data_IF_047723444728
#
_entry.id   IF_047723444728
#
_cell.length_a   1.000
_cell.length_b   1.000
_cell.length_c   1.000
_cell.angle_alpha   90.00
_cell.angle_beta   90.00
_cell.angle_gamma   90.00
#
_symmetry.space_group_name_H-M   'P 1'
#
loop_
_entity.id
_entity.type
_entity.pdbx_description
1 polymer ?
#
# COMPACT_ATOMS: atom_id res chain seq x y z
N UNK A 1 29.49 39.85 -22.94
CA UNK A 1 29.01 38.66 -22.52
C UNK A 1 29.20 38.78 -21.22
N UNK A 2 27.81 38.98 -20.73
CA UNK A 2 27.50 39.16 -18.93
C UNK A 2 27.52 37.68 -19.26
N UNK A 3 28.24 37.16 -17.48
CA UNK A 3 28.07 35.32 -17.47
C UNK A 3 26.74 36.11 -16.70
N UNK A 4 25.61 34.75 -17.19
CA UNK A 4 24.43 34.50 -16.38
C UNK A 4 24.77 34.30 -15.01
N UNK A 5 24.45 34.73 -14.00
CA UNK A 5 24.53 34.34 -12.76
C UNK A 5 23.35 33.27 -12.49
N UNK A 6 24.14 32.11 -12.58
CA UNK A 6 22.77 30.10 -12.15
C UNK A 6 22.08 30.97 -11.30
N UNK A 7 20.85 30.83 -11.37
CA UNK A 7 19.57 30.78 -10.46
C UNK A 7 19.85 29.65 -9.96
N UNK A 8 19.99 30.46 -8.52
CA UNK A 8 20.12 29.43 -7.15
C UNK A 8 19.13 28.67 -6.77
N UNK A 9 17.66 28.95 -7.51
CA UNK A 9 17.13 27.46 -7.45
C UNK A 9 16.52 26.97 -8.93
N UNK A 10 17.70 26.73 -9.09
CA UNK A 10 18.10 25.66 -10.15
C UNK A 10 18.11 24.37 -9.50
N UNK A 11 16.28 23.75 -9.83
CA UNK A 11 16.64 22.66 -9.24
C UNK A 11 17.16 21.20 -10.00
N UNK A 12 17.85 21.42 -11.17
CA UNK A 12 18.26 20.40 -11.57
C UNK A 12 19.78 20.47 -11.14
N UNK A 13 19.98 21.29 -9.51
CA UNK A 13 21.19 21.27 -9.69
C UNK A 13 21.15 19.64 -8.03
N UNK A 14 19.85 19.68 -7.45
CA UNK A 14 19.85 18.81 -6.40
C UNK A 14 20.14 17.31 -7.06
N UNK A 15 21.28 16.47 -7.17
CA UNK A 15 21.15 14.92 -6.94
C UNK A 15 20.33 13.93 -6.30
N UNK A 16 19.85 13.27 -6.77
CA UNK A 16 18.85 12.15 -6.59
C UNK A 16 19.49 12.08 -4.45
N UNK A 17 20.70 11.44 -4.46
CA UNK A 17 21.29 11.02 -3.13
C UNK A 17 20.92 12.38 -2.30
N UNK A 18 20.93 13.67 -2.86
CA UNK A 18 20.83 14.89 -1.69
C UNK A 18 19.47 14.57 -1.12
N UNK A 19 18.52 14.59 -2.27
CA UNK A 19 16.89 14.69 -1.98
C UNK A 19 16.60 13.62 -1.24
N UNK A 20 17.02 12.33 -1.97
CA UNK A 20 16.70 11.01 -0.41
C UNK A 20 17.53 11.06 0.92
N UNK A 21 18.20 11.77 0.98
CA UNK A 21 19.41 12.07 2.37
C UNK A 21 18.11 12.85 3.42
N UNK A 22 17.28 13.71 2.50
CA UNK A 22 16.18 14.62 3.51
C UNK A 22 15.41 13.56 3.36
N UNK A 23 14.55 13.04 2.57
CA UNK A 23 13.29 11.90 2.71
C UNK A 23 13.82 11.31 3.73
N UNK A 24 14.63 10.42 3.68
CA UNK A 24 14.95 9.81 4.74
C UNK A 24 15.27 9.96 6.07
N UNK A 25 16.23 11.30 5.65
CA UNK A 25 15.91 12.13 7.31
C UNK A 25 14.56 12.43 8.46
N UNK A 26 13.58 12.80 7.21
CA UNK A 26 12.11 13.13 7.54
C UNK A 26 11.12 11.64 7.42
N UNK A 27 11.74 10.78 7.10
CA UNK A 27 10.83 9.49 7.28
C UNK A 27 10.14 9.14 8.61
N UNK A 28 11.27 9.05 9.70
CA UNK A 28 10.56 9.11 10.93
C UNK A 28 9.89 9.48 11.42
N UNK A 29 10.00 10.93 11.10
CA UNK A 29 9.14 11.93 11.80
C UNK A 29 7.41 11.00 11.31
N UNK A 30 7.19 11.42 10.05
CA UNK A 30 5.90 10.74 8.80
C UNK A 30 5.58 9.61 9.60
N UNK A 31 6.96 8.44 10.10
CA UNK A 31 5.68 7.24 10.12
C UNK A 31 5.33 7.59 11.93
N UNK A 32 5.73 8.25 12.62
CA UNK A 32 5.19 9.17 14.01
C UNK A 32 4.35 9.73 14.55
N UNK A 33 4.57 10.49 13.28
CA UNK A 33 3.01 11.93 13.62
C UNK A 33 2.10 11.32 13.45
N UNK A 34 1.24 10.21 13.51
CA UNK A 34 -0.36 10.09 13.59
C UNK A 34 -0.32 9.36 14.92
N UNK A 35 -1.54 9.90 15.88
CA UNK A 35 -1.65 9.04 16.99
C UNK A 35 -2.66 8.09 17.25
N UNK A 36 -3.91 8.33 16.34
CA UNK A 36 -4.97 8.15 15.91
C UNK A 36 -5.87 8.39 14.69
N UNK A 37 -6.22 7.97 14.40
CA UNK A 37 -7.25 7.56 13.00
C UNK A 37 -8.61 6.92 13.23
N UNK A 38 -9.56 6.86 12.34
CA UNK A 38 -10.95 6.25 12.27
C UNK A 38 -11.05 6.42 10.61
N UNK A 39 -10.68 5.57 9.73
CA UNK A 39 -11.62 5.86 8.09
C UNK A 39 -12.47 4.58 7.77
N UNK A 40 -12.91 5.10 7.11
CA UNK A 40 -13.94 4.09 5.94
C UNK A 40 -12.49 3.32 5.20
N UNK A 41 -12.83 1.93 5.29
CA UNK A 41 -12.02 1.30 4.22
C UNK A 41 -12.96 0.33 2.94
N UNK A 42 -12.35 0.86 2.22
CA UNK A 42 -13.06 -0.41 0.91
C UNK A 42 -11.97 -1.01 0.15
N UNK A 43 -12.21 -2.05 -0.06
CA UNK A 43 -11.11 -3.39 -0.57
C UNK A 43 -11.96 -3.72 -2.03
N UNK A 44 -11.67 -3.85 -2.89
CA UNK A 44 -11.86 -4.70 -4.50
C UNK A 44 -11.02 -5.64 -4.42
N UNK A 45 -11.19 -6.91 -4.92
CA UNK A 45 -10.11 -7.73 -5.15
C UNK A 45 -10.59 -9.00 -6.28
N UNK A 46 -9.66 -9.12 -6.85
CA UNK A 46 -9.96 -10.29 -8.27
C UNK A 46 -9.03 -10.78 -8.19
N UNK A 47 -9.17 -12.34 -8.28
CA UNK A 47 -8.10 -13.43 -8.55
C UNK A 47 -8.81 -14.03 -9.82
N UNK A 48 -7.53 -14.24 -10.52
CA UNK A 48 -7.80 -15.28 -11.59
C UNK A 48 -6.94 -16.45 -12.16
N UNK A 49 -7.12 -17.53 -12.08
CA UNK A 49 -6.68 -18.98 -11.83
C UNK A 49 -5.88 -18.97 -13.64
N UNK A 50 -4.92 -18.52 -14.08
CA UNK A 50 -4.23 -18.22 -15.31
C UNK A 50 -4.41 -19.80 -15.70
N UNK A 51 -3.55 -20.86 -14.76
CA UNK A 51 -3.10 -21.54 -14.73
C UNK A 51 -3.11 -22.72 -13.82
N UNK A 52 -3.91 -23.90 -14.05
CA UNK A 52 -4.67 -24.95 -13.07
C UNK A 52 -3.62 -26.30 -13.09
N UNK A 53 -3.27 -26.95 -12.30
CA UNK A 53 -2.18 -28.19 -12.29
C UNK A 53 -3.72 -29.24 -11.49
N UNK A 54 -3.48 -30.57 -11.54
CA UNK A 54 -4.34 -31.27 -10.74
C UNK A 54 -3.89 -31.53 -9.29
N UNK A 55 -2.45 -31.11 -9.28
CA UNK A 55 -2.18 -31.30 -7.72
C UNK A 55 -2.86 -29.83 -6.73
N UNK A 56 -3.91 -28.75 -7.52
CA UNK A 56 -4.34 -28.05 -6.64
C UNK A 56 -5.56 -28.70 -5.99
N UNK A 57 -5.85 -29.73 -6.37
CA UNK A 57 -7.32 -30.53 -5.43
C UNK A 57 -6.88 -31.49 -4.51
N UNK A 58 -5.42 -31.47 -4.09
CA UNK A 58 -5.07 -32.24 -3.30
C UNK A 58 -4.49 -31.25 -2.04
N UNK A 59 -5.16 -30.46 -2.15
CA UNK A 59 -3.99 -29.08 -1.18
C UNK A 59 -5.37 -28.16 -0.85
N UNK A 60 -6.37 -28.74 0.56
CA UNK A 60 -7.66 -28.18 0.52
C UNK A 60 -8.17 -26.78 0.98
N UNK A 61 -6.96 -25.82 1.43
CA UNK A 61 -6.58 -24.89 2.17
C UNK A 61 -6.33 -24.08 1.37
N UNK A 62 -5.70 -23.73 0.38
CA UNK A 62 -5.07 -22.99 -0.67
C UNK A 62 -6.14 -22.31 -1.55
N UNK A 63 -7.05 -22.61 -1.81
CA UNK A 63 -8.15 -22.23 -3.18
C UNK A 63 -8.70 -23.29 -3.48
N UNK A 64 -10.38 -23.22 -2.17
CA UNK A 64 -11.30 -23.98 -2.29
C UNK A 64 -12.22 -23.63 -4.00
N UNK A 65 -11.71 -23.88 -5.31
CA UNK A 65 -12.17 -23.68 -6.79
C UNK A 65 -13.31 -23.92 -6.85
N UNK A 66 -14.37 -23.83 -6.97
CA UNK A 66 -15.48 -24.34 -8.15
C UNK A 66 -15.05 -25.02 -9.32
N UNK A 67 -15.27 -25.72 -9.71
CA UNK A 67 -15.40 -26.92 -10.91
C UNK A 67 -15.93 -25.99 -12.57
N UNK A 68 -15.16 -25.41 -13.26
CA UNK A 68 -15.07 -24.44 -14.52
C UNK A 68 -14.92 -23.36 -14.26
N UNK A 69 -15.10 -22.80 -12.62
CA UNK A 69 -14.65 -20.97 -12.07
C UNK A 69 -13.07 -20.81 -12.18
N UNK A 70 -12.85 -19.46 -12.93
CA UNK A 70 -11.21 -19.22 -12.99
C UNK A 70 -11.41 -17.84 -12.78
N UNK A 71 -12.05 -16.85 -12.23
CA UNK A 71 -12.07 -15.82 -11.78
C UNK A 71 -13.06 -15.57 -10.53
N UNK A 72 -13.01 -14.71 -9.67
CA UNK A 72 -13.46 -14.51 -8.61
C UNK A 72 -13.03 -12.98 -8.23
N UNK A 73 -14.26 -12.63 -7.76
CA UNK A 73 -14.00 -11.36 -7.14
C UNK A 73 -14.88 -10.64 -5.41
N UNK A 74 -14.06 -9.74 -5.01
CA UNK A 74 -14.49 -9.35 -3.86
C UNK A 74 -14.95 -8.02 -3.85
N UNK A 75 -15.59 -8.00 -3.02
CA UNK A 75 -16.33 -6.23 -2.25
C UNK A 75 -15.73 -6.50 -0.86
N UNK A 76 -14.76 -5.47 -0.25
CA UNK A 76 -15.58 -5.49 1.58
C UNK A 76 -15.09 -4.11 2.08
N UNK A 77 -16.19 -3.46 2.34
CA UNK A 77 -16.27 -2.33 3.40
C UNK A 77 -16.41 -2.31 5.25
N UNK A 78 -15.51 -1.76 5.48
CA UNK A 78 -15.11 -1.77 6.78
C UNK A 78 -14.46 -0.62 7.66
N UNK A 79 -14.97 -0.50 9.19
CA UNK A 79 -14.20 0.51 9.46
C UNK A 79 -13.43 0.14 10.25
N UNK A 80 -11.97 1.25 9.94
CA UNK A 80 -10.61 0.63 10.48
C UNK A 80 -10.36 2.34 11.37
N UNK A 81 -9.98 1.42 12.45
CA UNK A 81 -9.22 2.44 13.70
C UNK A 81 -8.39 2.05 14.19
N UNK A 82 -6.62 3.13 13.66
CA UNK A 82 -5.96 3.21 14.09
C UNK A 82 -5.55 3.74 15.38
N UNK A 83 -4.56 2.98 16.29
CA UNK A 83 -4.09 3.56 17.53
C UNK A 83 -2.44 3.54 17.54
N UNK A 84 -1.83 4.91 17.41
CA UNK A 84 -0.27 4.09 17.84
C UNK A 84 0.57 3.49 18.72
N UNK A 85 1.18 3.02 18.92
CA UNK A 85 2.39 2.41 17.51
C UNK A 85 1.87 2.25 16.49
N UNK A 86 1.53 0.69 16.51
CA UNK A 86 1.16 -0.50 15.43
C UNK A 86 -0.60 -0.89 15.98
N UNK A 87 -1.68 -0.60 16.38
CA UNK A 87 -2.81 -1.05 16.61
C UNK A 87 -3.91 -0.81 15.59
N UNK A 88 -4.33 -1.93 15.15
CA UNK A 88 -5.52 -2.08 13.89
C UNK A 88 -6.62 -2.40 14.34
N UNK A 89 -7.50 -1.95 14.21
CA UNK A 89 -9.24 -2.55 15.00
C UNK A 89 -10.19 -2.36 13.48
N UNK A 90 -9.88 -3.46 12.77
CA UNK A 90 -10.80 -3.06 11.38
C UNK A 90 -12.31 -3.94 11.50
N UNK A 91 -13.22 -3.32 11.61
CA UNK A 91 -14.48 -4.32 11.50
C UNK A 91 -15.91 -4.14 10.45
N UNK A 92 -15.47 -5.14 9.33
CA UNK A 92 -16.29 -5.84 8.35
C UNK A 92 -18.05 -5.63 8.78
N UNK A 93 -18.32 -4.03 7.54
CA UNK A 93 -19.58 -3.51 8.05
C UNK A 93 -20.54 -4.64 6.58
N UNK A 94 -19.58 -4.68 5.86
CA UNK A 94 -20.71 -5.14 4.41
C UNK A 94 -19.46 -6.30 3.53
N UNK A 95 -19.52 -6.99 2.72
CA UNK A 95 -19.07 -7.77 2.29
C UNK A 95 -19.93 -8.89 1.42
N UNK A 96 -19.25 -8.68 0.09
CA UNK A 96 -20.01 -9.83 -1.10
C UNK A 96 -19.19 -10.00 -1.72
N UNK A 97 -18.99 -11.20 -2.36
CA UNK A 97 -18.31 -12.04 -3.48
C UNK A 97 -18.62 -13.09 -4.30
N UNK A 98 -18.22 -13.65 -5.24
CA UNK A 98 -18.60 -14.28 -6.38
C UNK A 98 -18.41 -15.86 -5.97
N UNK A 99 -18.13 -16.00 -4.51
CA UNK A 99 -17.80 -17.41 -3.49
C UNK A 99 -17.78 -17.09 -2.26
N UNK A 100 -18.64 -17.72 -1.74
CA UNK A 100 -18.86 -17.87 0.07
C UNK A 100 -17.26 -18.12 0.39
N UNK A 101 -16.30 -18.73 -0.13
CA UNK A 101 -15.40 -19.16 0.44
C UNK A 101 -13.81 -18.27 0.61
N UNK A 102 -14.23 -17.01 -0.11
CA UNK A 102 -12.97 -16.41 -0.34
C UNK A 102 -12.83 -15.55 1.06
N UNK A 103 -13.95 -15.22 1.79
CA UNK A 103 -14.06 -14.89 2.92
C UNK A 103 -13.58 -15.41 4.22
N UNK A 104 -12.94 -16.32 4.22
CA UNK A 104 -11.98 -17.42 5.32
C UNK A 104 -11.02 -17.02 4.56
N UNK A 105 -10.33 -16.53 3.47
CA UNK A 105 -8.93 -16.14 3.10
C UNK A 105 -8.66 -15.33 3.62
N UNK A 106 -8.07 -15.85 5.20
CA UNK A 106 -7.05 -15.23 5.91
C UNK A 106 -7.37 -13.73 6.08
N UNK A 107 -7.58 -13.60 7.63
CA UNK A 107 -7.41 -12.23 7.98
C UNK A 107 -6.31 -11.45 7.59
N UNK A 108 -4.91 -12.22 7.29
CA UNK A 108 -3.80 -11.40 6.67
C UNK A 108 -3.85 -10.08 5.06
N UNK A 109 -5.26 -10.34 4.63
CA UNK A 109 -5.26 -9.55 3.31
C UNK A 109 -5.07 -8.05 3.84
N UNK A 110 -5.68 -7.34 4.94
CA UNK A 110 -5.77 -6.07 5.58
C UNK A 110 -4.61 -6.25 6.05
N UNK A 111 -3.87 -7.05 6.18
CA UNK A 111 -2.21 -6.26 6.66
C UNK A 111 -1.16 -5.82 4.95
N UNK A 112 -1.59 -6.32 3.83
CA UNK A 112 -1.08 -5.71 3.13
C UNK A 112 -1.63 -4.51 2.72
N UNK A 113 -2.45 -3.63 3.49
CA UNK A 113 -2.91 -2.51 2.91
C UNK A 113 -2.68 -1.58 4.27
N UNK A 114 -2.03 -2.17 4.61
CA UNK A 114 -1.70 -1.03 6.47
C UNK A 114 0.15 -0.93 5.71
N UNK A 115 0.44 -0.29 5.34
CA UNK A 115 2.29 -0.18 4.73
C UNK A 115 2.26 1.27 4.77
N UNK A 116 3.01 0.78 5.86
CA UNK A 116 3.39 2.57 6.09
C UNK A 116 4.94 2.87 5.53
N UNK A 117 4.99 3.81 4.17
CA UNK A 117 5.96 3.47 3.57
C UNK A 117 7.08 4.18 4.14
N UNK A 118 7.08 5.03 5.16
CA UNK A 118 7.57 5.54 6.17
C UNK A 118 8.40 4.59 6.97
N UNK A 119 7.82 3.88 7.69
CA UNK A 119 8.68 2.66 8.47
C UNK A 119 10.12 2.07 7.37
N UNK A 120 10.50 1.19 8.11
CA UNK A 120 12.20 1.01 7.61
C UNK A 120 12.11 -0.56 7.13
N UNK A 121 10.82 -1.15 7.08
CA UNK A 121 10.61 -2.31 6.24
C UNK A 121 8.82 -1.74 5.69
N UNK A 122 9.02 -3.33 5.03
CA UNK A 122 7.58 -2.88 4.08
C UNK A 122 7.31 -4.43 3.86
N UNK A 123 5.23 -4.66 3.69
CA UNK A 123 5.52 -6.08 3.96
C UNK A 123 5.68 -7.06 4.75
N UNK A 124 5.47 -6.93 6.10
CA UNK A 124 6.08 -7.76 7.62
C UNK A 124 6.90 -7.94 7.56
N UNK A 125 8.19 -6.94 7.79
CA UNK A 125 9.41 -6.69 8.06
C UNK A 125 10.22 -7.59 6.85
N UNK A 126 9.81 -8.09 5.47
CA UNK A 126 10.90 -8.48 4.94
C UNK A 126 11.28 -7.92 3.89
N UNK A 127 10.89 -6.72 3.51
CA UNK A 127 11.75 -6.24 2.17
C UNK A 127 11.87 -4.54 2.90
N UNK A 128 13.49 -4.44 2.90
CA UNK A 128 14.12 -3.16 3.08
C UNK A 128 13.53 -2.26 2.51
N UNK A 129 13.07 -1.13 3.09
CA UNK A 129 12.30 0.18 2.81
C UNK A 129 13.31 0.68 1.99
N UNK A 130 13.01 1.56 0.69
CA UNK A 130 13.99 2.50 0.16
C UNK A 130 14.09 3.56 0.72
N UNK A 131 13.63 3.78 2.25
CA UNK A 131 13.80 4.92 2.55
C UNK A 131 13.70 4.94 4.30
N UNK A 132 14.32 3.50 4.40
CA UNK A 132 15.31 3.40 5.23
C UNK A 132 16.44 3.78 5.93
N UNK A 133 16.64 4.35 7.00
CA UNK A 133 17.95 4.83 7.49
C UNK A 133 19.17 4.67 6.98
N UNK A 134 19.45 2.98 6.39
CA UNK A 134 20.33 2.52 5.94
C UNK A 134 20.17 2.08 4.70
N UNK A 135 18.70 2.87 3.68
CA UNK A 135 18.61 2.22 2.03
C UNK A 135 19.81 2.67 1.28
N UNK A 136 20.58 3.81 1.43
CA UNK A 136 21.52 4.44 0.71
C UNK A 136 22.71 3.38 0.68
N UNK A 137 22.80 2.27 1.26
CA UNK A 137 24.05 1.65 1.01
C UNK A 137 23.29 -0.03 0.42
N UNK A 138 22.14 0.04 -0.03
CA UNK A 138 21.34 -0.82 -0.61
C UNK A 138 21.05 -0.66 -1.83
N UNK A 139 20.40 0.59 -2.11
CA UNK A 139 19.70 1.11 -3.65
C UNK A 139 20.89 2.35 -3.78
N UNK A 140 20.36 2.36 -5.17
CA UNK A 140 20.74 3.81 -6.16
C UNK A 140 19.70 4.26 -6.74
N UNK A 141 19.97 5.87 -6.08
CA UNK A 141 18.26 6.86 -6.97
C UNK A 141 18.89 7.68 -7.88
N UNK A 142 18.21 7.91 -8.19
CA UNK A 142 17.74 8.74 -9.95
C UNK A 142 16.74 9.41 -9.99
N UNK A 143 16.95 11.02 -10.19
CA UNK A 143 15.81 11.87 -10.68
C UNK A 143 15.11 11.29 -12.34
N UNK A 144 13.73 11.48 -12.35
CA UNK A 144 13.48 10.81 -13.81
C UNK A 144 13.00 12.21 -14.50
N UNK A 145 12.13 12.99 -13.24
CA UNK A 145 11.79 14.16 -14.14
C UNK A 145 11.43 14.89 -12.74
N UNK A 146 11.32 16.46 -12.96
CA UNK A 146 10.87 17.06 -11.79
C UNK A 146 9.64 18.16 -12.72
N UNK A 147 8.87 18.19 -11.53
CA UNK A 147 7.49 18.74 -12.01
C UNK A 147 7.14 19.88 -11.16
N UNK A 148 5.76 20.82 -11.32
CA UNK A 148 5.58 21.44 -10.44
C UNK A 148 6.00 23.21 -10.63
N UNK A 149 5.66 24.09 -9.62
CA UNK A 149 6.12 25.57 -9.96
C UNK A 149 7.66 25.44 -8.78
N UNK A 150 8.29 26.80 -8.80
CA UNK A 150 8.82 27.15 -8.27
C UNK A 150 8.38 26.81 -7.05
N UNK A 151 9.07 26.72 -5.94
CA UNK A 151 8.84 26.43 -4.17
C UNK A 151 7.56 25.39 -4.25
N UNK A 152 7.10 24.94 -5.38
CA UNK A 152 5.88 23.92 -5.01
C UNK A 152 6.83 22.66 -6.22
N UNK A 153 8.02 22.10 -6.08
CA UNK A 153 8.46 21.52 -6.59
C UNK A 153 8.11 19.59 -6.68
N UNK A 154 8.20 18.59 -6.86
CA UNK A 154 7.61 17.42 -6.85
C UNK A 154 9.10 16.62 -7.98
N UNK A 155 9.77 15.62 -7.23
CA UNK A 155 10.73 14.95 -8.01
C UNK A 155 10.01 13.83 -8.41
N UNK A 156 10.52 13.02 -9.22
CA UNK A 156 9.57 11.57 -9.63
C UNK A 156 11.49 10.93 -9.03
N UNK A 157 11.41 10.03 -8.57
CA UNK A 157 12.90 9.56 -8.45
C UNK A 157 12.51 8.12 -8.29
N UNK A 158 13.26 7.37 -9.13
CA UNK A 158 13.49 5.74 -9.05
C UNK A 158 14.76 5.28 -8.56
N UNK A 159 14.38 4.36 -7.16
CA UNK A 159 15.03 3.27 -7.18
C UNK A 159 15.30 1.90 -7.79
N UNK A 160 16.31 1.40 -7.92
CA UNK A 160 17.16 0.25 -7.74
C UNK A 160 18.13 -0.23 -6.92
N UNK A 161 17.94 -1.85 -6.01
CA UNK A 161 18.80 -2.56 -5.80
C UNK A 161 20.15 -2.53 -6.49
N UNK A 162 21.28 -1.95 -5.08
CA UNK A 162 22.50 -2.54 -5.73
C UNK A 162 23.04 -3.90 -6.22
N UNK A 163 22.27 -4.55 -5.31
CA UNK A 163 22.54 -6.60 -5.29
C UNK A 163 21.43 -6.72 -5.77
N UNK A 164 21.72 -7.88 -6.16
CA UNK A 164 20.22 -9.04 -6.03
C UNK A 164 20.28 -9.25 -4.86
N UNK A 165 18.51 -9.35 -4.30
CA UNK A 165 17.99 -10.04 -2.96
C UNK A 165 17.00 -10.15 -3.27
N UNK A 166 16.01 -11.03 -2.62
CA UNK A 166 14.46 -10.90 -2.09
C UNK A 166 14.41 -10.30 -1.60
N UNK A 167 14.71 -9.27 -0.84
CA UNK A 167 14.48 -8.70 0.59
C UNK A 167 14.36 -7.17 -0.01
N UNK A 168 15.25 -6.85 -1.11
CA UNK A 168 15.27 -5.40 -1.80
C UNK A 168 14.20 -5.54 -3.18
N UNK A 169 13.41 -4.22 -3.24
CA UNK A 169 12.80 -3.89 -3.84
C UNK A 169 12.38 -2.65 -5.40
N UNK A 170 12.29 -2.29 -6.45
CA UNK A 170 13.05 -1.53 -7.35
C UNK A 170 10.92 -1.00 -7.37
N UNK A 171 11.53 -0.02 -7.95
CA UNK A 171 10.43 1.50 -8.38
C UNK A 171 10.71 2.45 -8.29
N UNK A 172 9.81 3.23 -8.20
CA UNK A 172 9.98 5.14 -8.42
C UNK A 172 8.85 5.68 -7.10
N UNK A 173 9.29 6.62 -6.98
CA UNK A 173 8.41 7.73 -5.77
C UNK A 173 8.19 8.94 -6.18
N UNK A 174 7.00 9.83 -6.02
CA UNK A 174 6.97 11.42 -6.05
C UNK A 174 6.79 11.72 -4.86
N UNK A 175 8.06 12.84 -4.46
CA UNK A 175 8.42 13.61 -3.63
C UNK A 175 8.51 15.02 -3.69
N UNK A 176 7.69 15.79 -2.52
CA UNK A 176 7.50 17.17 -2.46
C UNK A 176 8.55 17.77 -1.70
N UNK A 177 8.96 19.18 -2.39
CA UNK A 177 10.59 19.70 -2.18
C UNK A 177 10.29 20.10 -0.59
N UNK A 178 8.79 20.89 -0.47
CA UNK A 178 9.03 21.92 0.41
C UNK A 178 8.90 21.07 2.22
N UNK A 179 8.22 20.01 1.96
CA UNK A 179 8.05 19.12 3.16
C UNK A 179 9.00 17.25 3.02
N UNK A 180 9.51 17.54 1.78
CA UNK A 180 9.96 15.94 1.49
C UNK A 180 9.44 14.94 1.96
N UNK A 181 8.18 14.91 2.12
CA UNK A 181 7.16 13.47 1.98
C UNK A 181 7.06 12.96 0.79
N UNK A 182 6.68 11.97 0.67
CA UNK A 182 6.63 11.12 -0.45
C UNK A 182 4.63 11.12 -1.04
N UNK A 183 4.39 11.57 -1.74
CA UNK A 183 3.45 11.35 -2.11
C UNK A 183 2.78 10.29 -3.01
N UNK A 184 3.12 9.31 -3.84
CA UNK A 184 3.31 8.30 -4.34
C UNK A 184 4.16 7.36 -4.04
N UNK A 185 4.16 6.19 -4.35
CA UNK A 185 5.55 5.54 -4.17
C UNK A 185 5.06 3.84 -5.08
N UNK A 186 5.19 3.67 -5.79
CA UNK A 186 5.71 2.27 -6.65
C UNK A 186 6.54 1.72 -6.61
N UNK A 187 6.20 0.46 -6.00
CA UNK A 187 7.44 -0.80 -5.69
C UNK A 187 7.34 -2.14 -5.92
N UNK A 188 7.96 -2.61 -6.24
CA UNK A 188 7.82 -4.09 -7.21
C UNK A 188 8.92 -4.64 -7.01
N UNK A 189 8.83 -6.39 -6.75
CA UNK A 189 10.00 -7.22 -5.57
C UNK A 189 9.39 -8.63 -6.08
N UNK A 190 10.01 -10.08 -6.10
CA UNK A 190 10.04 -10.71 -6.82
C UNK A 190 10.63 -11.59 -5.38
N UNK A 191 9.76 -12.88 -5.08
CA UNK A 191 10.10 -13.85 -4.26
C UNK A 191 10.03 -15.44 -5.55
N UNK A 192 10.87 -16.39 -4.84
CA UNK A 192 10.59 -17.94 -5.71
C UNK A 192 9.01 -18.18 -6.64
N UNK A 193 8.39 -17.86 -5.83
CA UNK A 193 6.60 -18.12 -6.28
C UNK A 193 5.87 -16.69 -6.63
N UNK A 194 6.37 -15.22 -5.89
CA UNK A 194 5.62 -14.59 -6.01
C UNK A 194 6.63 -13.32 -6.70
N UNK A 195 5.40 -12.73 -7.37
CA UNK A 195 6.09 -11.34 -8.21
C UNK A 195 4.84 -10.41 -7.65
N UNK A 196 5.22 -9.27 -7.31
CA UNK A 196 4.19 -8.29 -7.07
C UNK A 196 4.60 -6.57 -7.43
N UNK A 197 3.24 -6.46 -7.76
CA UNK A 197 3.50 -4.76 -7.91
C UNK A 197 2.68 -4.10 -6.85
N UNK A 198 3.11 -2.83 -6.27
CA UNK A 198 2.07 -2.39 -5.66
C UNK A 198 2.61 -0.56 -5.32
N UNK A 199 1.50 -0.16 -5.36
CA UNK A 199 1.27 1.27 -5.75
C UNK A 199 0.56 2.22 -4.49
N UNK A 200 1.00 2.93 -3.70
CA UNK A 200 0.57 3.56 -2.35
C UNK A 200 0.38 5.17 -3.09
N UNK A 201 -0.52 5.82 -3.20
CA UNK A 201 -0.94 7.17 -3.29
C UNK A 201 -1.51 7.53 -2.00
N UNK A 202 -0.34 8.56 -1.59
CA UNK A 202 -0.84 9.92 -0.15
C UNK A 202 -1.87 10.34 -0.50
N UNK A 203 -2.98 10.70 0.61
CA UNK A 203 -3.81 11.91 0.59
C UNK A 203 -3.95 12.85 0.48
N UNK A 204 -3.82 14.08 -0.19
CA UNK A 204 -4.90 15.27 0.10
C UNK A 204 -6.14 15.48 0.89
N UNK A 205 -6.11 14.42 1.88
CA UNK A 205 -7.58 15.08 2.90
C UNK A 205 -7.04 15.72 3.78
N UNK A 206 -7.52 17.06 3.68
CA UNK A 206 -7.28 18.33 4.40
C UNK A 206 -6.23 18.90 4.38
N UNK A 207 -5.60 19.74 5.56
CA UNK A 207 -4.55 20.63 5.58
C UNK A 207 -3.27 19.77 5.88
N UNK A 208 -3.24 18.52 6.24
CA UNK A 208 -2.46 17.58 7.15
C UNK A 208 -2.61 16.51 6.67
N UNK A 209 -2.79 15.89 5.82
CA UNK A 209 -3.17 14.59 5.42
C UNK A 209 -2.33 14.07 4.17
N UNK A 210 -1.45 14.59 3.57
CA UNK A 210 -0.23 14.26 3.18
C UNK A 210 0.73 13.22 2.53
N UNK A 211 0.56 12.77 4.17
CA UNK A 211 1.63 11.53 4.80
C UNK A 211 0.61 10.31 5.08
N UNK A 212 -0.80 10.23 5.14
CA UNK A 212 -1.78 8.93 4.89
C UNK A 212 -2.16 8.84 3.68
N UNK A 213 -1.79 7.09 3.25
CA UNK A 213 -2.56 6.32 2.06
C UNK A 213 -3.92 6.97 1.84
N UNK A 214 -4.26 6.96 0.53
CA UNK A 214 -5.76 7.31 0.75
C UNK A 214 -6.02 5.83 -0.43
N UNK A 215 -4.81 5.62 -1.22
CA UNK A 215 -5.20 4.07 -2.43
C UNK A 215 -3.51 2.97 -2.56
N UNK A 216 -4.40 2.20 -2.30
CA UNK A 216 -3.49 1.01 -2.62
C UNK A 216 -3.87 0.38 -3.74
N UNK A 217 -3.00 -0.13 -4.73
CA UNK A 217 -3.03 -0.91 -5.31
C UNK A 217 -2.30 -2.17 -5.94
N UNK A 218 -2.65 -3.55 -5.63
CA UNK A 218 -1.40 -3.90 -5.48
C UNK A 218 -1.67 -5.55 -6.67
N UNK A 219 -0.54 -5.76 -7.26
CA UNK A 219 -0.78 -6.54 -7.97
C UNK A 219 0.05 -8.05 -7.79
N UNK A 220 -0.25 -9.10 -8.00
CA UNK A 220 0.28 -10.07 -7.49
C UNK A 220 0.69 -11.68 -8.64
N UNK A 221 1.22 -12.08 -8.52
CA UNK A 221 1.39 -13.24 -9.56
C UNK A 221 2.29 -14.40 -9.02
N UNK A 222 1.03 -15.14 -8.31
CA UNK A 222 2.11 -16.23 -7.64
C UNK A 222 1.80 -17.83 -8.61
N UNK A 223 2.84 -18.44 -8.66
CA UNK A 223 3.39 -19.89 -9.64
C UNK A 223 4.02 -20.72 -8.32
N UNK A 224 2.90 -21.70 -8.67
CA UNK A 224 3.88 -23.09 -7.38
C UNK A 224 2.61 -24.03 -8.01
N UNK A 225 4.12 -25.20 -8.46
CA UNK A 225 4.01 -26.40 -9.05
C UNK A 225 2.76 -26.51 -10.28
N UNK A 226 3.27 -25.21 -10.88
CA UNK A 226 2.55 -25.53 -12.14
C UNK A 226 1.46 -24.65 -12.25
N UNK A 227 0.94 -24.39 -11.11
CA UNK A 227 -0.42 -23.42 -10.94
C UNK A 227 -0.13 -22.07 -11.39
N UNK A 228 -0.74 -20.86 -11.79
CA UNK A 228 -0.52 -19.33 -11.85
C UNK A 228 -1.38 -18.88 -11.37
N UNK A 229 -1.58 -18.23 -10.55
CA UNK A 229 -2.90 -17.47 -9.88
C UNK A 229 -2.65 -16.07 -9.71
N UNK A 230 -2.91 -15.25 -10.98
CA UNK A 230 -3.02 -13.27 -10.58
C UNK A 230 -3.95 -13.20 -9.41
N UNK A 231 -3.45 -12.17 -8.45
CA UNK A 231 -4.68 -11.55 -8.07
C UNK A 231 -4.22 -9.88 -8.13
N UNK A 232 -5.51 -9.27 -8.06
CA UNK A 232 -5.72 -7.59 -8.16
C UNK A 232 -6.04 -7.28 -7.41
N UNK A 233 -5.69 -6.28 -5.66
CA UNK A 233 -6.34 -5.72 -5.07
C UNK A 233 -6.33 -4.34 -5.18
N UNK A 234 -7.16 -3.98 -4.81
CA UNK A 234 -7.60 -2.08 -5.00
C UNK A 234 -8.30 -1.80 -3.42
N UNK A 235 -7.45 -0.92 -2.72
CA UNK A 235 -8.27 -0.19 -1.55
C UNK A 235 -8.09 1.58 -1.81
N UNK A 236 -9.09 1.96 -1.14
CA UNK A 236 -9.39 3.08 -0.70
C UNK A 236 -9.80 3.52 0.75
N UNK A 237 -8.84 4.18 1.31
CA UNK A 237 -9.72 4.97 2.57
C UNK A 237 -10.08 6.39 2.75
N UNK A 238 -11.00 6.48 3.60
CA UNK A 238 -11.85 8.11 3.60
C UNK A 238 -11.53 8.53 5.03
N UNK A 239 -10.90 9.31 5.18
CA UNK A 239 -10.78 9.41 6.68
C UNK A 239 -11.72 10.60 7.21
N UNK A 240 -12.37 9.60 8.88
CA UNK A 240 -13.68 10.86 8.87
C UNK A 240 -12.52 11.55 10.58
N UNK A 241 -11.84 10.67 10.92
CA UNK A 241 -10.78 11.49 12.23
C UNK A 241 -9.35 10.96 11.69
N UNK A 242 -8.75 11.93 12.27
CA UNK A 242 -7.01 12.40 12.50
C UNK A 242 -6.59 12.67 13.54
N UNK A 243 -5.87 12.33 14.35
CA UNK A 243 -5.11 12.80 15.87
C UNK A 243 -3.59 12.70 15.31
N UNK A 244 -3.22 13.70 15.20
CA UNK A 244 -1.44 14.08 15.25
C UNK A 244 -0.69 14.18 16.90
N UNK A 245 0.05 13.62 16.69
CA UNK A 245 1.13 13.97 17.73
C UNK A 245 1.65 15.76 17.51
N UNK A 246 1.76 16.21 19.05
CA UNK A 246 2.17 17.44 19.16
C UNK A 246 3.86 17.07 18.38
N UNK A 247 4.48 17.71 18.05
CA UNK A 247 5.49 17.50 17.09
C UNK A 247 6.41 17.63 18.55
N UNK A 248 6.43 18.39 19.87
CA UNK A 248 6.49 18.95 20.89
C UNK A 248 7.28 17.40 21.91
N UNK A 249 6.19 16.62 21.80
CA UNK A 249 6.13 15.69 22.51
C UNK A 249 6.66 14.24 21.76
N UNK A 250 7.22 14.81 20.89
CA UNK A 250 7.93 13.43 20.10
C UNK A 250 9.24 12.55 20.50
N UNK A 251 8.80 12.34 21.15
CA UNK A 251 10.49 11.38 22.08
C UNK A 251 11.28 10.67 21.28
N UNK A 252 12.23 11.75 20.78
CA UNK A 252 13.15 11.53 19.87
C UNK A 252 14.26 9.89 20.11
N UNK A 253 14.02 9.38 21.16
CA UNK A 253 14.55 7.87 21.72
C UNK A 253 13.63 7.10 21.15
N UNK A 254 12.51 7.31 21.47
CA UNK A 254 11.40 6.72 20.22
C UNK A 254 11.60 6.29 18.96
N UNK A 255 12.05 7.29 17.91
CA UNK A 255 12.76 7.26 16.67
C UNK A 255 13.88 6.60 16.87
N UNK A 256 14.24 6.29 17.96
CA UNK A 256 15.79 4.83 17.67
C UNK A 256 15.65 3.79 18.35
N UNK A 257 14.53 3.23 19.22
CA UNK A 257 13.98 2.06 19.16
C UNK A 257 13.56 1.22 17.76
N UNK A 258 14.36 0.26 17.92
CA UNK A 258 14.52 -0.86 16.74
C UNK A 258 13.87 -1.85 16.65
N UNK A 259 12.47 -1.93 16.77
CA UNK A 259 11.60 -2.81 16.50
C UNK A 259 10.61 -3.08 17.54
N UNK A 260 9.57 -1.90 17.71
CA UNK A 260 8.79 -2.49 18.52
C UNK A 260 7.67 -3.61 17.47
N UNK A 261 7.76 -4.42 18.06
CA UNK A 261 6.91 -6.21 17.87
C UNK A 261 5.81 -6.09 18.15
N UNK A 262 4.94 -5.23 18.44
CA UNK A 262 3.76 -5.25 19.22
C UNK A 262 2.59 -4.95 18.42
N UNK A 263 3.25 -4.93 17.02
CA UNK A 263 1.95 -5.12 16.04
C UNK A 263 0.58 -5.54 16.40
N UNK A 264 -0.61 -4.99 16.80
CA UNK A 264 -1.58 -5.89 16.66
C UNK A 264 -2.89 -5.49 15.84
N UNK A 265 -3.06 -6.35 15.05
CA UNK A 265 -4.08 -6.52 14.03
C UNK A 265 -5.47 -7.21 14.77
N UNK A 266 -7.30 -6.70 15.36
CA UNK A 266 -7.98 -6.85 15.35
C UNK A 266 -8.85 -6.91 14.17
N UNK A 267 -9.57 -8.12 13.62
CA UNK A 267 -10.51 -8.53 12.57
C UNK A 267 -11.89 -8.77 13.28
N UNK A 268 -12.71 -7.98 13.38
CA UNK A 268 -13.82 -7.65 13.40
C UNK A 268 -15.11 -7.99 12.24
N UNK A 269 -16.03 -8.91 12.52
CA UNK A 269 -17.17 -8.42 11.57
C UNK A 269 -19.00 -8.53 12.07
N UNK A 270 -19.61 -7.27 11.61
CA UNK A 270 -20.79 -7.15 11.66
C UNK A 270 -22.03 -8.52 11.68
N UNK A 271 -22.53 -9.00 12.38
CA UNK A 271 -23.43 -10.29 12.70
C UNK A 271 -24.44 -10.14 10.96
N UNK A 272 -24.34 -8.90 10.52
CA UNK A 272 -25.18 -8.66 9.19
C UNK A 272 -24.08 -8.52 7.98
N UNK A 273 -22.87 -8.77 8.21
CA UNK A 273 -22.07 -8.34 7.14
C UNK A 273 -21.95 -8.93 5.53
N UNK A 274 -22.15 -9.76 6.17
CA UNK A 274 -22.23 -11.36 4.11
C UNK A 274 -23.72 -11.32 3.91
N UNK A 275 -24.86 -10.45 4.50
CA UNK A 275 -25.74 -10.23 4.06
C UNK A 275 -26.08 -9.63 3.30
N UNK A 276 -25.22 -8.67 2.89
CA UNK A 276 -25.54 -7.45 2.11
C UNK A 276 -25.45 -7.98 1.21
N UNK A 277 -25.85 -7.28 -0.19
CA UNK A 277 -25.81 -7.93 -1.73
C UNK A 277 -25.07 -6.90 -2.68
N UNK A 278 -24.70 -6.87 -3.60
CA UNK A 278 -24.06 -5.93 -4.41
C UNK A 278 -24.50 -4.20 -4.91
N UNK A 279 -26.48 -4.43 -4.14
CA UNK A 279 -26.65 -2.96 -5.02
C UNK A 279 -26.49 -2.21 -3.23
N UNK A 280 -26.24 -2.59 -2.14
CA UNK A 280 -25.38 -2.05 -0.87
C UNK A 280 -24.41 -1.16 -1.75
N UNK A 281 -23.66 -2.12 -1.77
CA UNK A 281 -22.05 -1.52 -2.51
C UNK A 281 -22.47 -0.23 -3.81
N UNK A 282 -23.22 -0.18 -4.44
CA UNK A 282 -23.40 0.84 -5.40
C UNK A 282 -23.54 2.70 -4.90
N UNK A 283 -24.27 2.26 -3.44
CA UNK A 283 -24.01 3.69 -2.81
C UNK A 283 -23.06 4.02 -2.33
N UNK A 284 -22.13 3.18 -1.77
CA UNK A 284 -20.98 3.62 -1.09
C UNK A 284 -19.55 3.25 -1.82
N UNK A 285 -19.58 2.77 -2.88
CA UNK A 285 -18.21 1.83 -4.07
C UNK A 285 -17.32 3.35 -4.31
N UNK A 286 -16.38 3.93 -3.34
CA UNK A 286 -15.57 4.51 -4.26
C UNK A 286 -14.78 4.10 -5.32
N UNK A 287 -14.88 3.46 -5.80
CA UNK A 287 -14.52 2.59 -7.32
C UNK A 287 -15.34 2.18 -7.96
N UNK A 288 -15.56 2.67 -9.13
CA UNK A 288 -16.78 2.03 -10.62
C UNK A 288 -16.32 -0.13 -10.43
N UNK A 289 -17.00 -0.52 -11.07
CA UNK A 289 -16.81 -1.75 -11.21
C UNK A 289 -16.75 -1.17 -12.69
N UNK A 290 -15.55 -2.04 -13.16
CA UNK A 290 -15.39 -2.62 -14.77
C UNK A 290 -16.70 -2.88 -15.25
N UNK A 291 -16.92 -3.13 -16.58
CA UNK A 291 -18.09 -3.78 -17.47
C UNK A 291 -17.60 -5.52 -17.14
N UNK A 292 -16.90 -5.56 -16.94
CA UNK A 292 -15.93 -7.15 -16.91
C UNK A 292 -16.27 -7.80 -15.55
N UNK A 293 -15.94 -6.53 -14.08
CA UNK A 293 -16.41 -6.96 -13.46
C UNK A 293 -18.30 -7.09 -12.70
N UNK A 294 -18.78 -6.30 -13.45
CA UNK A 294 -20.50 -6.23 -13.37
C UNK A 294 -20.34 -7.33 -14.03
N UNK A 295 -20.13 -7.96 -15.16
CA UNK A 295 -20.70 -9.35 -15.80
C UNK A 295 -20.29 -10.42 -14.62
N UNK A 296 -19.28 -10.71 -13.85
CA UNK A 296 -18.68 -11.77 -12.82
C UNK A 296 -19.96 -11.50 -12.01
N UNK A 297 -20.64 -10.57 -11.13
CA UNK A 297 -21.21 -10.53 -10.46
C UNK A 297 -22.92 -11.08 -10.89
N UNK A 298 -22.99 -11.13 -12.02
CA UNK A 298 -24.33 -10.93 -13.27
C UNK A 298 -24.48 -12.92 -13.33
N UNK A 299 -23.48 -13.25 -13.60
CA UNK A 299 -23.19 -14.91 -13.23
C UNK A 299 -23.03 -15.31 -12.30
N UNK A 300 -23.10 -15.06 -11.55
CA UNK A 300 -22.81 -15.28 -10.24
C UNK A 300 -24.15 -15.61 -9.04
N UNK A 301 -25.33 -14.14 -9.20
CA UNK A 301 -26.57 -13.75 -8.56
C UNK A 301 -27.49 -14.24 -9.76
#
# INVERSE_FOLDING_TARGET
QAASIPDPYDASLLSADSIMKKVIFFAPFYESIIDDYRADLYIKGKVNLRKKNHILRFIPTMFRIRKGVREYMMETYSDLHFTAPDIYDQKVKASVGTTSEFWELDGRLPEYFHVNIYASTLLYDKLLSPLAPNAMKYYSYHVDSVMGKVHDLQYKISFKPKSKSFQLVSGHMVVSENVWSVREMHFSGRSEMLRFNNMIRMGDVGESDEFLPVHYDVDATFRFLGNVVDANYIAALDYKTIIQKDPSRMDRKRLKSKYDLSESYTLRSDTNAYKKDSSYFESIRPIPLTVHEQDLYKDFF
#
